data_IF_899988403801
#
_entry.id   IF_899988403801
#
_cell.length_a   1.000
_cell.length_b   1.000
_cell.length_c   1.000
_cell.angle_alpha   90.00
_cell.angle_beta   90.00
_cell.angle_gamma   90.00
#
_symmetry.space_group_name_H-M   'P 1'
#
loop_
_entity.id
_entity.type
_entity.pdbx_description
1 polymer ?
#
# COMPACT_ATOMS: atom_id res chain seq x y z
N UNK A 1 43.61 -23.86 38.59
CA UNK A 1 43.01 -23.45 37.13
C UNK A 1 41.86 -23.92 37.07
N UNK A 2 40.84 -22.39 37.87
CA UNK A 2 39.73 -22.73 37.58
C UNK A 2 38.91 -22.24 36.00
N UNK A 3 37.80 -23.11 35.43
CA UNK A 3 37.64 -23.01 34.30
C UNK A 3 36.92 -21.78 34.25
N UNK A 4 37.37 -20.87 33.46
CA UNK A 4 36.88 -19.34 32.80
C UNK A 4 35.41 -20.29 32.20
N UNK A 5 34.39 -19.76 33.09
CA UNK A 5 33.20 -19.72 32.33
C UNK A 5 32.96 -18.79 31.21
N UNK A 6 32.69 -18.66 29.98
CA UNK A 6 32.95 -18.23 28.92
C UNK A 6 31.51 -17.85 29.12
N UNK A 7 31.08 -16.46 29.86
CA UNK A 7 29.77 -15.59 29.35
C UNK A 7 29.66 -15.17 28.34
N UNK A 8 28.71 -15.97 27.26
CA UNK A 8 28.14 -15.41 26.51
C UNK A 8 27.49 -14.42 26.40
N UNK A 9 27.94 -12.81 26.16
CA UNK A 9 27.21 -12.08 26.23
C UNK A 9 26.41 -11.80 24.83
N UNK A 10 24.52 -12.18 25.65
CA UNK A 10 23.80 -12.26 24.87
C UNK A 10 23.02 -11.27 24.20
N UNK A 11 24.12 -9.68 24.61
CA UNK A 11 23.77 -8.35 24.23
C UNK A 11 24.32 -8.48 22.53
N UNK A 12 23.54 -8.29 21.43
CA UNK A 12 23.45 -7.69 20.41
C UNK A 12 23.81 -8.86 19.33
N UNK A 13 22.84 -9.71 19.25
CA UNK A 13 22.32 -9.97 17.97
C UNK A 13 21.12 -9.22 16.88
N UNK A 14 21.91 -8.48 16.55
CA UNK A 14 21.04 -7.32 15.97
C UNK A 14 21.68 -7.75 14.09
N UNK A 15 20.71 -7.34 12.33
CA UNK A 15 21.38 -8.14 11.67
C UNK A 15 20.93 -6.44 10.83
N UNK A 16 21.35 -6.61 9.67
CA UNK A 16 21.29 -5.42 8.87
C UNK A 16 19.95 -5.42 8.16
N UNK A 17 18.81 -4.97 8.24
CA UNK A 17 17.54 -4.81 7.36
C UNK A 17 18.18 -4.58 5.95
N UNK A 18 17.01 -5.23 5.12
CA UNK A 18 16.69 -4.66 4.29
C UNK A 18 16.44 -3.39 4.07
N UNK A 19 16.57 -2.39 2.72
CA UNK A 19 16.30 -0.98 2.54
C UNK A 19 15.05 -0.70 2.97
N UNK A 20 14.77 -0.27 4.11
CA UNK A 20 13.13 0.40 4.60
C UNK A 20 12.47 0.46 3.44
N UNK A 21 12.37 1.05 1.96
CA UNK A 21 12.02 1.93 1.03
C UNK A 21 11.58 0.49 0.55
N UNK A 22 12.57 -0.81 0.11
CA UNK A 22 11.72 -2.17 -0.41
C UNK A 22 10.35 -2.83 0.41
N UNK A 23 10.06 -2.05 1.67
CA UNK A 23 8.83 -2.12 1.79
C UNK A 23 7.90 -1.15 1.79
N UNK A 24 8.11 0.26 1.94
CA UNK A 24 7.22 1.34 1.74
C UNK A 24 6.60 1.86 0.48
N UNK A 25 7.88 1.26 -0.40
CA UNK A 25 7.67 1.28 -1.80
C UNK A 25 6.23 0.84 -2.12
N UNK A 26 6.64 -0.50 -2.47
CA UNK A 26 5.25 -1.43 -2.57
C UNK A 26 4.06 -1.50 -1.99
N UNK A 27 3.63 -1.28 -0.82
CA UNK A 27 2.88 -0.67 -0.47
C UNK A 27 1.68 0.80 -0.92
N UNK A 28 3.07 1.73 -0.85
CA UNK A 28 2.18 3.01 -1.92
C UNK A 28 2.22 2.72 -3.08
N UNK A 29 2.82 2.01 -3.91
CA UNK A 29 2.15 1.07 -5.11
C UNK A 29 1.04 0.34 -4.80
N UNK A 30 1.05 -0.07 -4.26
CA UNK A 30 -0.71 -1.00 -3.72
C UNK A 30 -1.83 0.17 -3.49
N UNK A 31 -1.78 1.17 -3.42
CA UNK A 31 -2.51 2.07 -2.89
C UNK A 31 -2.68 2.80 -4.42
N UNK A 32 -1.57 3.13 -4.79
CA UNK A 32 -1.44 3.47 -6.42
C UNK A 32 -2.63 2.97 -7.55
N UNK A 33 -2.05 1.48 -7.11
CA UNK A 33 -2.86 1.15 -8.38
C UNK A 33 -4.30 1.09 -7.46
N UNK A 34 -5.05 1.39 -6.38
CA UNK A 34 -6.29 1.28 -6.60
C UNK A 34 -6.51 2.83 -6.68
N UNK A 35 -5.39 3.68 -6.71
CA UNK A 35 -5.99 5.05 -7.08
C UNK A 35 -6.31 5.30 -8.51
N UNK A 36 -5.73 4.28 -9.23
CA UNK A 36 -5.77 4.64 -10.72
C UNK A 36 -7.14 4.04 -11.35
N UNK A 37 -8.20 3.87 -10.26
CA UNK A 37 -9.88 3.91 -10.82
C UNK A 37 -9.98 5.55 -11.56
N UNK A 38 -9.65 6.56 -11.23
CA UNK A 38 -9.65 7.88 -11.93
C UNK A 38 -9.68 7.85 -13.01
N UNK A 39 -8.63 6.99 -13.83
CA UNK A 39 -8.40 6.96 -15.44
C UNK A 39 -9.46 6.26 -16.24
N UNK A 40 -10.30 6.17 -15.38
CA UNK A 40 -11.82 5.56 -16.27
C UNK A 40 -12.55 6.83 -17.24
N UNK A 41 -12.25 7.86 -16.30
CA UNK A 41 -13.30 9.23 -16.62
C UNK A 41 -12.87 9.49 -18.33
N UNK A 42 -11.50 9.21 -18.54
CA UNK A 42 -11.15 9.83 -19.46
C UNK A 42 -10.89 8.80 -20.91
N UNK A 43 -10.71 7.62 -20.74
CA UNK A 43 -10.81 6.65 -21.65
C UNK A 43 -12.00 5.76 -22.32
N UNK A 44 -12.85 5.79 -21.33
CA UNK A 44 -13.81 4.86 -21.94
C UNK A 44 -15.16 5.23 -22.88
N UNK A 45 -15.13 6.23 -23.19
CA UNK A 45 -15.97 7.09 -23.64
C UNK A 45 -15.57 6.58 -25.38
N UNK A 46 -14.47 6.46 -25.99
CA UNK A 46 -14.23 6.02 -27.19
C UNK A 46 -13.75 4.47 -27.83
N UNK A 47 -13.91 3.66 -27.08
CA UNK A 47 -14.18 2.14 -27.15
C UNK A 47 -15.03 0.45 -26.34
N UNK A 48 -15.69 1.36 -26.77
CA UNK A 48 -17.16 0.15 -26.58
C UNK A 48 -17.16 -0.98 -27.23
N UNK A 49 -16.86 -0.84 -28.57
CA UNK A 49 -17.22 -2.63 -29.06
C UNK A 49 -15.82 -3.47 -28.97
N UNK A 50 -14.79 -3.33 -28.20
CA UNK A 50 -13.92 -4.08 -28.24
C UNK A 50 -13.83 -5.05 -26.93
N UNK A 51 -14.40 -4.50 -26.11
CA UNK A 51 -14.26 -4.93 -24.59
C UNK A 51 -13.85 -6.13 -24.36
N UNK A 52 -13.49 -6.89 -23.50
CA UNK A 52 -13.37 -8.16 -22.64
C UNK A 52 -13.92 -8.30 -21.38
N UNK A 53 -15.00 -9.47 -21.45
CA UNK A 53 -15.90 -9.11 -20.41
C UNK A 53 -15.47 -9.80 -19.42
N UNK A 54 -15.52 -9.19 -18.24
CA UNK A 54 -15.06 -9.44 -16.78
C UNK A 54 -15.52 -10.68 -16.45
N UNK A 55 -14.57 -11.33 -16.03
CA UNK A 55 -14.66 -12.39 -15.68
C UNK A 55 -15.00 -12.95 -14.35
N UNK A 56 -15.52 -11.56 -13.42
CA UNK A 56 -15.77 -12.11 -12.10
C UNK A 56 -16.98 -11.19 -11.62
N UNK A 57 -18.35 -11.27 -11.15
CA UNK A 57 -18.96 -10.42 -10.31
C UNK A 57 -18.31 -9.11 -9.75
N UNK A 58 -19.38 -8.35 -10.10
CA UNK A 58 -18.84 -7.03 -9.54
C UNK A 58 -19.19 -6.90 -8.31
N UNK A 59 -19.80 -7.26 -7.61
CA UNK A 59 -20.05 -7.73 -5.99
C UNK A 59 -18.84 -7.80 -5.46
N UNK A 60 -18.46 -9.12 -5.99
CA UNK A 60 -17.24 -10.39 -5.26
C UNK A 60 -15.82 -8.92 -5.77
N UNK A 61 -15.70 -7.96 -7.01
CA UNK A 61 -14.31 -7.33 -6.87
C UNK A 61 -14.37 -6.21 -5.81
N UNK A 62 -15.59 -5.78 -5.68
CA UNK A 62 -15.61 -4.32 -4.93
C UNK A 62 -15.40 -4.97 -3.46
N UNK A 63 -15.93 -6.13 -2.71
CA UNK A 63 -15.53 -6.50 -1.54
C UNK A 63 -14.16 -6.74 -1.42
N UNK A 64 -13.58 -7.84 -2.36
CA UNK A 64 -12.37 -7.82 -2.12
C UNK A 64 -11.14 -6.92 -2.57
N UNK A 65 -11.41 -5.85 -3.20
CA UNK A 65 -11.31 -4.25 -3.31
C UNK A 65 -11.36 -3.79 -1.67
N UNK A 66 -12.20 -3.82 -0.95
CA UNK A 66 -12.56 -3.17 0.26
C UNK A 66 -11.62 -3.79 1.13
N UNK A 67 -11.85 -5.05 0.83
CA UNK A 67 -10.32 -6.12 1.89
C UNK A 67 -8.80 -5.78 1.73
N UNK A 68 -8.89 -5.50 0.55
CA UNK A 68 -7.39 -4.73 0.03
C UNK A 68 -7.05 -3.59 0.92
N UNK A 69 -8.36 -2.57 0.90
CA UNK A 69 -7.90 -0.82 1.27
C UNK A 69 -8.06 -1.16 2.96
N UNK A 70 -8.28 -2.00 3.42
CA UNK A 70 -8.88 -2.61 5.24
C UNK A 70 -7.15 -3.16 5.25
N UNK A 71 -6.38 -4.30 4.13
CA UNK A 71 -5.52 -4.79 4.63
C UNK A 71 -4.16 -3.25 4.57
N UNK A 72 -4.38 -2.87 3.68
CA UNK A 72 -3.73 -1.68 3.63
C UNK A 72 -3.49 -0.39 4.56
N UNK A 73 -4.71 -0.44 4.96
CA UNK A 73 -4.46 0.34 6.47
C UNK A 73 -4.02 -0.09 7.94
N UNK A 74 -4.01 -1.43 8.00
CA UNK A 74 -3.45 -2.26 8.63
C UNK A 74 -2.11 -2.08 8.34
N UNK A 75 -1.11 -2.45 7.31
CA UNK A 75 -0.03 -2.35 6.95
C UNK A 75 0.68 -0.90 7.59
N UNK A 76 -0.22 0.16 7.02
CA UNK A 76 0.47 1.57 7.53
C UNK A 76 0.02 2.03 8.99
N UNK A 77 -1.14 1.46 9.44
CA UNK A 77 -1.15 1.07 11.53
C UNK A 77 0.27 0.55 11.94
N UNK A 78 0.30 -0.55 11.25
CA UNK A 78 1.69 -1.38 11.73
C UNK A 78 3.15 -0.83 11.54
N UNK A 79 3.30 -0.10 10.20
CA UNK A 79 4.35 0.73 10.45
C UNK A 79 4.31 1.93 11.10
N UNK A 80 3.49 2.84 11.54
CA UNK A 80 3.28 3.77 12.35
C UNK A 80 3.77 2.70 14.04
N UNK A 81 3.15 1.96 13.83
CA UNK A 81 3.40 1.03 16.05
C UNK A 81 4.67 0.69 15.62
N UNK A 82 5.49 0.51 14.69
CA UNK A 82 6.66 -0.14 15.00
C UNK A 82 7.88 0.74 13.56
N UNK A 83 8.07 2.11 13.71
CA UNK A 83 9.04 3.15 13.61
C UNK A 83 10.33 2.09 13.25
N UNK A 84 10.78 1.68 13.66
CA UNK A 84 11.94 0.54 13.76
C UNK A 84 11.94 0.09 12.88
N UNK A 85 10.69 -0.40 12.11
CA UNK A 85 11.16 -1.22 10.83
C UNK A 85 11.21 -0.57 9.77
N UNK A 86 11.29 0.79 9.65
CA UNK A 86 11.37 1.75 8.80
C UNK A 86 12.26 2.82 8.88
N UNK A 87 12.25 3.32 9.98
CA UNK A 87 13.26 4.22 10.41
C UNK A 87 14.40 3.85 10.77
N UNK A 88 14.65 2.59 11.36
CA UNK A 88 16.12 2.57 12.23
C UNK A 88 15.94 2.94 13.67
N UNK A 89 17.22 3.07 14.14
CA UNK A 89 17.81 3.73 15.38
C UNK A 89 18.06 4.89 14.76
N UNK A 90 17.97 6.07 14.87
CA UNK A 90 18.02 7.41 14.46
C UNK A 90 17.81 8.02 13.52
N UNK A 91 18.50 8.96 12.64
CA UNK A 91 17.98 9.94 11.95
C UNK A 91 17.24 9.76 10.45
N UNK A 92 17.18 8.54 10.51
CA UNK A 92 16.61 7.34 9.21
C UNK A 92 15.09 7.85 8.53
N UNK A 93 14.66 7.94 9.42
CA UNK A 93 12.93 8.37 9.33
C UNK A 93 12.91 9.79 8.65
N UNK A 94 13.92 10.69 8.52
CA UNK A 94 14.00 11.74 7.99
C UNK A 94 14.32 11.56 6.89
N UNK A 95 15.37 10.68 6.23
CA UNK A 95 15.57 10.28 4.84
C UNK A 95 14.75 10.75 3.86
N UNK A 96 15.26 11.72 2.99
CA UNK A 96 13.92 11.47 1.43
C UNK A 96 13.78 10.23 0.61
N UNK A 97 12.85 10.04 0.21
CA UNK A 97 12.84 9.50 -0.74
C UNK A 97 13.49 8.46 -1.99
N UNK A 98 14.49 7.63 -1.15
CA UNK A 98 15.21 7.02 -2.48
C UNK A 98 16.02 6.05 -1.91
N UNK A 99 15.96 4.94 -2.64
CA UNK A 99 17.28 3.89 -2.29
C UNK A 99 18.47 4.11 -1.84
N UNK A 100 18.83 3.32 -0.39
CA UNK A 100 20.44 3.98 -0.12
C UNK A 100 21.24 2.79 0.55
N UNK A 101 21.82 3.05 1.01
CA UNK A 101 23.30 1.85 1.79
C UNK A 101 22.60 2.50 3.48
N UNK A 102 21.73 2.22 3.66
CA UNK A 102 21.32 2.41 5.01
C UNK A 102 20.54 1.18 5.17
N UNK A 103 20.67 0.01 5.63
CA UNK A 103 20.14 -1.01 6.14
C UNK A 103 20.01 -0.51 7.83
N UNK A 104 19.38 -0.42 8.13
CA UNK A 104 19.00 -0.07 10.18
C UNK A 104 19.60 -1.55 10.53
N UNK A 105 20.26 -1.59 11.85
CA UNK A 105 20.14 -2.83 12.53
C UNK A 105 19.04 -2.95 13.34
N UNK A 106 18.47 -4.20 13.04
CA UNK A 106 17.31 -4.77 13.67
C UNK A 106 17.28 -5.60 14.26
N UNK A 107 16.78 -6.02 15.30
CA UNK A 107 16.90 -6.97 16.71
C UNK A 107 16.06 -8.18 16.14
N UNK A 108 16.31 -9.20 16.82
CA UNK A 108 15.68 -10.32 16.59
C UNK A 108 13.68 -10.40 15.64
N UNK A 109 13.63 -9.88 16.93
CA UNK A 109 11.73 -9.40 17.23
C UNK A 109 12.00 -8.71 16.16
N UNK A 110 12.16 -7.69 15.56
CA UNK A 110 11.72 -6.45 14.59
C UNK A 110 11.83 -7.23 13.40
N UNK A 111 13.17 -8.16 13.36
CA UNK A 111 12.83 -9.28 12.22
C UNK A 111 11.68 -9.89 11.70
N UNK A 112 11.10 -10.34 12.51
CA UNK A 112 10.29 -11.06 12.69
C UNK A 112 8.80 -10.39 11.74
N UNK A 113 8.41 -9.25 12.68
CA UNK A 113 7.73 -8.09 12.29
C UNK A 113 7.63 -8.00 10.91
N UNK A 114 9.05 -7.46 10.88
CA UNK A 114 9.46 -7.24 9.02
C UNK A 114 8.86 -8.31 7.82
N UNK A 115 9.75 -9.60 8.35
CA UNK A 115 9.08 -10.62 7.32
C UNK A 115 7.53 -11.00 7.31
N UNK A 116 6.42 -10.31 8.27
CA UNK A 116 5.45 -10.21 8.57
C UNK A 116 4.60 -9.62 7.29
N UNK A 117 5.20 -8.15 7.97
CA UNK A 117 4.85 -6.87 6.62
C UNK A 117 5.55 -7.11 5.46
N UNK A 118 6.27 -7.72 5.16
CA UNK A 118 6.36 -7.87 3.72
C UNK A 118 5.89 -8.98 3.41
N UNK A 119 5.23 -9.87 3.86
CA UNK A 119 4.49 -10.94 3.27
C UNK A 119 3.36 -10.55 2.95
N UNK A 120 2.27 -9.93 4.08
CA UNK A 120 1.51 -8.53 3.87
C UNK A 120 1.17 -7.93 2.62
N UNK A 121 2.16 -6.96 2.76
CA UNK A 121 2.67 -6.12 1.41
C UNK A 121 2.77 -6.87 -0.27
N UNK A 122 3.41 -8.21 0.33
CA UNK A 122 3.32 -8.82 -1.33
C UNK A 122 2.04 -9.16 -1.62
N UNK A 123 1.26 -9.56 -0.59
CA UNK A 123 0.09 -10.15 -1.39
C UNK A 123 -0.56 -8.74 -1.82
N UNK A 124 -0.80 -7.72 -0.79
CA UNK A 124 -1.87 -6.73 -0.91
C UNK A 124 -1.07 -6.05 -1.99
N UNK A 125 -0.29 -5.90 -2.56
CA UNK A 125 0.26 -5.28 -4.41
C UNK A 125 -0.51 -6.09 -5.15
N UNK A 126 -0.49 -7.52 -5.16
CA UNK A 126 -0.82 -8.23 -6.12
C UNK A 126 -2.58 -8.34 -5.78
N UNK A 127 -2.88 -8.39 -5.13
CA UNK A 127 -4.16 -8.45 -4.75
C UNK A 127 -5.16 -6.91 -4.90
N UNK A 128 -4.59 -5.41 -4.76
CA UNK A 128 -5.30 -4.31 -4.85
C UNK A 128 -5.14 -4.12 -6.41
N UNK A 129 -3.89 -4.16 -6.97
CA UNK A 129 -3.85 -4.35 -9.00
C UNK A 129 -4.77 -5.34 -9.41
N UNK A 130 -5.14 -6.35 -8.75
CA UNK A 130 -6.29 -7.16 -9.77
C UNK A 130 -7.35 -6.52 -9.53
N UNK A 131 -7.87 -6.65 -8.24
CA UNK A 131 -9.36 -6.12 -8.21
C UNK A 131 -8.99 -5.00 -8.43
N UNK A 132 -8.88 -3.98 -8.13
CA UNK A 132 -8.66 -2.45 -8.93
C UNK A 132 -9.35 -2.79 -10.38
N UNK A 133 -8.23 -3.44 -10.87
CA UNK A 133 -8.74 -3.73 -12.17
C UNK A 133 -9.74 -3.98 -12.78
N UNK A 134 -10.27 -5.25 -12.12
CA UNK A 134 -11.58 -6.18 -11.86
C UNK A 134 -12.88 -4.87 -11.90
N UNK A 135 -12.58 -3.71 -10.96
CA UNK A 135 -13.77 -2.62 -10.76
C UNK A 135 -13.65 -1.90 -11.88
N UNK A 136 -12.40 -1.61 -12.31
CA UNK A 136 -12.13 -0.67 -13.41
C UNK A 136 -13.13 -1.71 -14.62
N UNK A 137 -13.03 -2.29 -14.90
CA UNK A 137 -13.78 -3.06 -16.35
C UNK A 137 -15.36 -3.28 -15.82
N UNK A 138 -15.58 -3.68 -14.51
CA UNK A 138 -17.17 -3.21 -13.94
C UNK A 138 -17.80 -2.07 -14.30
N UNK A 139 -17.18 -1.03 -14.35
CA UNK A 139 -17.29 0.31 -14.21
C UNK A 139 -17.47 0.64 -15.84
N UNK A 140 -16.55 0.09 -16.36
CA UNK A 140 -16.97 0.90 -18.28
C UNK A 140 -17.66 -0.33 -18.81
N UNK A 141 -17.83 -1.50 -18.34
CA UNK A 141 -19.45 -2.30 -18.84
C UNK A 141 -20.80 -1.51 -18.15
N UNK A 142 -20.51 -0.71 -17.49
CA UNK A 142 -21.85 -0.31 -16.94
C UNK A 142 -22.44 -0.98 -15.90
N UNK A 143 -21.83 -2.03 -15.34
CA UNK A 143 -22.35 -2.58 -14.04
C UNK A 143 -22.08 -2.38 -12.97
N UNK A 144 -21.21 -0.72 -12.52
CA UNK A 144 -21.15 -0.96 -11.45
C UNK A 144 -21.25 1.31 -12.52
N UNK A 145 -22.43 2.23 -11.96
CA UNK A 145 -22.27 3.50 -12.51
C UNK A 145 -22.06 4.25 -11.66
N UNK A 146 -20.95 4.75 -11.01
CA UNK A 146 -20.99 5.89 -9.88
C UNK A 146 -20.62 7.35 -10.91
N UNK A 147 -20.92 8.20 -9.88
CA UNK A 147 -20.87 9.32 -10.30
C UNK A 147 -19.66 10.79 -10.47
N UNK A 148 -19.51 11.04 -11.33
CA UNK A 148 -18.11 11.71 -11.46
C UNK A 148 -17.10 11.99 -10.55
N UNK A 149 -17.91 12.56 -9.09
CA UNK A 149 -17.49 13.40 -8.21
C UNK A 149 -16.35 11.97 -7.42
N UNK A 150 -17.02 10.66 -7.27
CA UNK A 150 -16.22 9.67 -7.48
C UNK A 150 -14.53 9.86 -7.72
N UNK A 151 -14.72 9.38 -8.85
CA UNK A 151 -13.61 9.69 -9.61
C UNK A 151 -12.53 10.87 -9.19
N UNK A 152 -13.16 11.48 -9.31
CA UNK A 152 -12.13 12.81 -8.62
C UNK A 152 -11.90 12.59 -7.31
N UNK A 153 -12.23 11.92 -6.37
CA UNK A 153 -11.78 11.60 -5.21
C UNK A 153 -10.99 10.29 -5.31
N UNK A 154 -10.85 9.60 -6.21
CA UNK A 154 -9.50 8.70 -6.61
C UNK A 154 -8.48 9.43 -6.86
N UNK A 155 -8.93 10.50 -7.64
CA UNK A 155 -7.80 11.01 -8.93
C UNK A 155 -7.32 12.18 -7.44
N UNK A 156 -7.08 12.86 -6.79
CA UNK A 156 -7.01 13.19 -5.25
C UNK A 156 -6.03 12.32 -4.79
N UNK A 157 -5.99 11.05 -4.17
CA UNK A 157 -5.82 10.48 -3.76
C UNK A 157 -4.42 9.66 -4.19
N UNK A 158 -4.63 10.11 -6.30
CA UNK A 158 -3.35 9.74 -6.86
C UNK A 158 -2.65 10.96 -6.58
N UNK A 159 -2.57 11.85 -6.63
CA UNK A 159 -1.92 13.22 -6.65
C UNK A 159 -1.44 13.46 -5.22
N UNK A 160 -1.88 13.06 -4.27
CA UNK A 160 -1.53 13.48 -2.91
C UNK A 160 -0.18 11.69 -2.86
N UNK A 161 -0.42 10.97 -3.28
CA UNK A 161 0.98 9.75 -3.60
C UNK A 161 1.61 9.81 -4.46
N UNK A 162 1.59 10.57 -5.60
CA UNK A 162 2.45 11.35 -6.57
C UNK A 162 3.66 12.43 -6.00
N UNK A 163 2.50 13.64 -5.17
CA UNK A 163 3.46 14.51 -3.95
C UNK A 163 4.75 13.82 -3.36
N UNK A 164 4.44 12.38 -3.14
CA UNK A 164 5.26 12.07 -2.00
C UNK A 164 6.38 12.05 -2.87
N UNK A 165 6.30 11.24 -4.05
CA UNK A 165 7.43 11.13 -5.36
C UNK A 165 8.22 11.83 -5.34
N UNK A 166 7.19 12.90 -6.24
CA UNK A 166 7.90 14.44 -6.40
C UNK A 166 8.29 15.36 -5.54
N UNK A 167 8.47 15.28 -4.25
CA UNK A 167 8.97 15.85 -3.31
C UNK A 167 10.10 15.21 -2.58
N UNK A 168 10.16 13.51 -3.22
CA UNK A 168 11.19 12.92 -2.13
C UNK A 168 10.97 13.37 -0.42
N UNK A 169 9.68 13.16 -0.01
CA UNK A 169 9.10 13.22 0.98
C UNK A 169 10.13 12.65 1.92
N UNK A 170 9.71 12.47 3.55
CA UNK A 170 10.37 11.75 4.01
C UNK A 170 9.73 10.11 4.32
N UNK A 171 10.58 9.59 4.73
CA UNK A 171 10.27 7.81 5.08
C UNK A 171 8.64 8.25 6.51
N UNK A 172 8.85 9.21 6.94
CA UNK A 172 7.98 9.14 8.23
C UNK A 172 6.79 10.16 7.50
N UNK A 173 6.81 10.88 6.74
CA UNK A 173 5.59 12.06 5.78
C UNK A 173 5.14 10.63 4.70
N UNK A 174 5.70 9.72 4.42
CA UNK A 174 5.41 8.58 3.70
C UNK A 174 4.35 7.97 4.30
N UNK A 175 4.62 6.79 5.42
CA UNK A 175 4.12 6.04 5.50
C UNK A 175 2.83 6.65 6.21
N UNK A 176 3.01 8.40 7.04
CA UNK A 176 1.79 9.22 7.41
C UNK A 176 0.72 9.33 6.33
N UNK A 177 1.00 9.77 5.36
CA UNK A 177 0.03 10.14 4.10
C UNK A 177 -0.95 8.85 3.64
N UNK A 178 0.23 7.83 3.27
CA UNK A 178 -0.06 6.49 2.98
C UNK A 178 -1.32 6.07 3.90
N UNK A 179 -0.96 6.15 5.20
CA UNK A 179 -2.49 5.64 5.89
C UNK A 179 -3.91 6.72 5.73
N UNK A 180 -3.52 8.08 5.85
CA UNK A 180 -4.21 8.83 4.91
C UNK A 180 -5.14 8.30 3.60
N UNK A 181 -4.46 8.36 3.06
CA UNK A 181 -5.16 7.83 1.47
C UNK A 181 -5.59 6.65 1.70
N UNK A 182 -5.12 5.42 2.62
CA UNK A 182 -5.40 3.92 2.64
C UNK A 182 -7.10 4.22 3.18
N UNK A 183 -6.90 5.11 4.02
CA UNK A 183 -8.49 5.53 4.73
C UNK A 183 -9.04 5.89 3.40
N UNK A 184 -8.88 7.04 2.93
CA UNK A 184 -9.80 8.04 1.92
C UNK A 184 -10.32 6.25 0.65
N UNK A 185 -9.49 6.04 0.36
CA UNK A 185 -9.69 4.71 -0.91
C UNK A 185 -10.45 3.98 -0.02
N UNK A 186 -10.14 3.43 0.88
CA UNK A 186 -11.43 2.63 2.12
C UNK A 186 -12.97 2.90 1.54
N UNK A 187 -13.12 4.43 1.94
CA UNK A 187 -14.30 5.59 1.53
C UNK A 187 -14.72 5.46 0.38
N UNK A 188 -13.95 5.51 -0.51
CA UNK A 188 -14.31 5.85 -1.48
C UNK A 188 -14.43 4.51 -2.27
N UNK A 189 -14.35 3.46 -2.06
CA UNK A 189 -14.62 1.87 -2.13
C UNK A 189 -16.17 1.61 -1.98
N UNK A 190 -16.48 1.95 -0.86
CA UNK A 190 -17.46 1.57 0.30
C UNK A 190 -18.78 2.44 -0.58
N UNK A 191 -18.09 3.82 -0.84
CA UNK A 191 -19.10 4.58 -1.50
C UNK A 191 -19.51 3.88 -3.23
N UNK A 192 -18.34 3.45 -3.89
CA UNK A 192 -18.81 2.95 -5.16
C UNK A 192 -19.67 1.20 -4.76
N UNK A 193 -19.84 1.07 -4.11
CA UNK A 193 -20.51 -0.24 -3.57
C UNK A 193 -21.96 0.00 -3.77
N UNK A 194 -22.23 1.47 -3.83
CA UNK A 194 -23.67 1.67 -3.51
C UNK A 194 -24.10 1.91 -4.74
N UNK A 195 -23.42 1.91 -5.65
CA UNK A 195 -23.55 2.62 -7.24
C UNK A 195 -23.28 1.30 -8.36
N UNK A 196 -24.02 0.12 -7.41
CA UNK A 196 -24.05 -1.07 -8.66
C UNK A 196 -25.34 -1.19 -9.13
N UNK A 197 -25.32 -1.08 -10.36
CA UNK A 197 -26.90 -1.73 -10.96
C UNK A 197 -27.48 -2.96 -10.94
N UNK A 198 -28.00 -3.46 -10.66
CA UNK A 198 -28.84 -4.84 -10.22
C UNK A 198 -29.01 -5.52 -11.61
#
# INVERSE_FOLDING_TARGET
>A
MKPKVIEFDVTGDSRIAPDPFAAVLPAIAALGAIASIASINWVAEERTDERTKPKRKPGTALRDLESCCLGLIEIFRRFKRNPKVYAGEGAQGSSPLKFGVHGPRVEAETCRIYHQLMNDIASMLVLASQNAFDVMCAIEDGAINPPEEIFFGFGDQQEHLNRLIQNRATLKDTVDTGFEVAVKLNQLVAELKTHKVE
#
